data_IF_720132715317
#
_entry.id   IF_720132715317
#
_cell.length_a   1.000
_cell.length_b   1.000
_cell.length_c   1.000
_cell.angle_alpha   90.00
_cell.angle_beta   90.00
_cell.angle_gamma   90.00
#
_symmetry.space_group_name_H-M   'P 1'
#
loop_
_entity.id
_entity.type
_entity.pdbx_description
1 polymer ?
#
# COMPACT_ATOMS: atom_id res chain seq x y z
N UNK A 1 47.76 18.15 -20.21
CA UNK A 1 47.75 16.48 -19.16
C UNK A 1 46.81 16.50 -18.71
N UNK A 2 46.06 17.65 -17.94
CA UNK A 2 44.63 17.72 -16.53
C UNK A 2 43.70 16.80 -18.07
N UNK A 3 43.28 17.54 -19.48
CA UNK A 3 42.11 16.73 -19.76
C UNK A 3 42.10 15.62 -20.10
N UNK A 4 42.73 14.94 -20.55
CA UNK A 4 43.38 13.65 -20.63
C UNK A 4 43.30 12.88 -19.50
N UNK A 5 43.63 12.90 -18.33
CA UNK A 5 43.59 12.49 -16.86
C UNK A 5 42.04 12.21 -16.92
N UNK A 6 41.56 13.75 -16.55
CA UNK A 6 39.76 14.12 -16.36
C UNK A 6 39.36 12.86 -16.93
N UNK A 7 39.47 12.51 -18.17
CA UNK A 7 39.11 11.89 -19.34
C UNK A 7 38.89 10.36 -19.15
N UNK A 8 40.10 10.14 -18.67
CA UNK A 8 40.53 8.27 -18.19
C UNK A 8 39.71 8.53 -16.49
N UNK A 9 39.96 9.25 -15.84
CA UNK A 9 39.00 9.30 -15.02
C UNK A 9 37.30 9.06 -14.79
N UNK A 10 36.48 9.59 -15.77
CA UNK A 10 35.38 9.22 -16.43
C UNK A 10 35.51 7.78 -16.73
N UNK A 11 35.69 7.59 -17.50
CA UNK A 11 35.97 6.18 -18.11
C UNK A 11 36.12 4.65 -17.31
N UNK A 12 37.32 5.57 -16.05
CA UNK A 12 37.45 4.15 -15.28
C UNK A 12 35.81 4.38 -14.40
N UNK A 13 35.30 5.54 -13.89
CA UNK A 13 34.45 5.70 -13.26
C UNK A 13 33.00 4.84 -13.64
N UNK A 14 33.00 5.27 -14.88
CA UNK A 14 31.76 4.22 -15.92
C UNK A 14 32.02 2.79 -15.77
N UNK A 15 33.26 2.30 -16.02
CA UNK A 15 33.89 0.85 -15.71
C UNK A 15 32.88 0.47 -14.47
N UNK A 16 33.56 1.02 -13.40
CA UNK A 16 33.26 0.43 -11.86
C UNK A 16 31.73 0.62 -12.35
N UNK A 17 30.80 1.52 -12.26
CA UNK A 17 29.85 0.98 -11.92
C UNK A 17 29.15 0.08 -12.97
N UNK A 18 29.33 0.15 -13.99
CA UNK A 18 29.21 -1.06 -14.82
C UNK A 18 29.11 -2.42 -14.40
N UNK A 19 30.46 -2.42 -13.60
CA UNK A 19 30.44 -4.02 -12.95
C UNK A 19 30.06 -3.84 -11.66
N UNK A 20 29.82 -2.99 -10.85
CA UNK A 20 29.15 -2.87 -9.98
C UNK A 20 27.33 -3.05 -10.58
N UNK A 21 27.15 -2.83 -11.44
CA UNK A 21 25.85 -2.89 -11.68
C UNK A 21 25.66 -4.01 -12.12
N UNK A 22 26.57 -5.26 -12.71
CA UNK A 22 26.65 -6.46 -13.33
C UNK A 22 26.60 -7.47 -12.00
N UNK A 23 27.25 -7.01 -10.80
CA UNK A 23 27.68 -7.71 -9.84
C UNK A 23 26.41 -7.40 -9.24
N UNK A 24 25.64 -6.44 -8.77
CA UNK A 24 24.28 -6.61 -8.27
C UNK A 24 23.32 -7.57 -9.12
N UNK A 25 23.36 -7.83 -10.16
CA UNK A 25 22.15 -8.49 -10.84
C UNK A 25 22.96 -9.95 -11.04
N UNK A 26 24.28 -10.22 -10.94
CA UNK A 26 24.45 -11.66 -10.44
C UNK A 26 23.91 -12.14 -9.14
N UNK A 27 24.25 -11.43 -8.09
CA UNK A 27 23.62 -11.54 -6.70
C UNK A 27 22.17 -12.08 -6.53
N UNK A 28 21.64 -11.01 -7.30
CA UNK A 28 19.77 -11.19 -7.47
C UNK A 28 19.51 -12.28 -8.14
N UNK A 29 20.44 -12.91 -9.61
CA UNK A 29 20.23 -14.25 -10.32
C UNK A 29 20.12 -15.19 -9.15
N UNK A 30 21.36 -15.65 -8.90
CA UNK A 30 22.02 -16.55 -7.90
C UNK A 30 20.82 -16.54 -6.75
N UNK A 31 20.60 -15.68 -5.91
CA UNK A 31 19.70 -15.86 -4.89
C UNK A 31 18.11 -16.33 -5.59
N UNK A 32 17.53 -15.81 -6.52
CA UNK A 32 16.29 -15.76 -7.56
C UNK A 32 16.66 -18.26 -7.92
N UNK A 33 17.78 -18.27 -8.72
CA UNK A 33 17.98 -19.48 -8.88
C UNK A 33 17.72 -20.36 -7.19
N UNK A 34 18.76 -19.72 -6.58
CA UNK A 34 18.52 -20.66 -5.03
C UNK A 34 17.45 -21.10 -4.01
N UNK A 35 16.12 -19.59 -4.48
CA UNK A 35 14.96 -20.01 -3.82
C UNK A 35 14.18 -20.67 -5.51
N UNK A 36 13.96 -20.47 -6.64
CA UNK A 36 13.79 -21.93 -7.06
C UNK A 36 14.06 -22.97 -6.66
N UNK A 37 14.82 -23.66 -6.42
CA UNK A 37 15.56 -24.72 -6.25
C UNK A 37 14.79 -25.28 -5.12
N UNK A 38 14.93 -24.18 -3.80
CA UNK A 38 14.53 -24.95 -2.52
C UNK A 38 13.03 -25.05 -2.67
N UNK A 39 12.11 -24.65 -3.59
CA UNK A 39 10.74 -24.77 -3.64
C UNK A 39 10.75 -25.98 -4.32
N UNK A 40 11.52 -26.48 -5.12
CA UNK A 40 11.45 -27.33 -6.06
C UNK A 40 11.93 -28.68 -4.99
N UNK A 41 12.84 -28.63 -3.86
CA UNK A 41 12.84 -29.46 -3.01
C UNK A 41 14.58 -30.08 -3.32
N UNK A 42 15.59 -29.05 -4.48
CA UNK A 42 16.92 -28.97 -4.16
C UNK A 42 17.43 -28.38 -3.43
N UNK A 43 17.96 -29.15 -1.84
CA UNK A 43 17.80 -27.78 -0.97
C UNK A 43 19.72 -28.27 -1.09
N UNK A 44 20.64 -28.75 -1.65
CA UNK A 44 21.50 -29.19 -1.88
C UNK A 44 22.31 -28.07 -2.75
N UNK A 45 21.53 -27.89 -3.86
CA UNK A 45 21.82 -27.10 -5.29
C UNK A 45 21.48 -25.40 -4.70
N UNK A 46 20.43 -25.83 -3.85
CA UNK A 46 19.85 -23.91 -3.52
C UNK A 46 21.25 -23.59 -2.52
N UNK A 47 21.20 -24.68 -1.85
CA UNK A 47 22.48 -23.68 -0.57
C UNK A 47 23.89 -23.30 -1.14
N UNK A 48 24.05 -23.86 -2.28
CA UNK A 48 25.44 -23.61 -2.94
C UNK A 48 25.09 -22.86 -3.78
N UNK A 49 23.74 -22.29 -4.40
CA UNK A 49 23.66 -20.99 -5.38
C UNK A 49 23.42 -19.98 -4.34
N UNK A 50 22.72 -19.74 -2.91
CA UNK A 50 22.50 -18.62 -1.91
C UNK A 50 23.86 -18.53 -1.39
N UNK A 51 24.63 -19.59 -1.24
CA UNK A 51 26.24 -18.96 -0.39
C UNK A 51 26.94 -18.38 -1.87
N UNK A 52 26.92 -18.87 -3.55
CA UNK A 52 27.82 -17.96 -3.92
C UNK A 52 27.25 -16.53 -4.19
N UNK A 53 25.82 -16.42 -4.06
CA UNK A 53 25.34 -15.09 -4.29
C UNK A 53 25.60 -14.37 -2.55
N UNK A 54 26.11 -14.77 -1.52
CA UNK A 54 26.78 -14.52 -0.41
C UNK A 54 28.04 -13.81 -0.72
N UNK A 55 28.66 -14.77 -1.03
CA UNK A 55 30.41 -14.51 -1.16
C UNK A 55 30.22 -13.49 -2.64
N UNK A 56 29.95 -12.84 -3.37
CA UNK A 56 29.61 -11.94 -4.10
C UNK A 56 28.93 -10.71 -3.51
N UNK A 57 27.93 -10.96 -2.83
CA UNK A 57 27.69 -9.72 -1.59
C UNK A 57 28.51 -9.24 -0.86
N UNK A 58 29.21 -10.30 0.10
CA UNK A 58 30.18 -9.53 0.41
C UNK A 58 31.78 -9.27 0.19
N UNK A 59 31.87 -9.34 -0.87
CA UNK A 59 33.16 -8.41 -2.24
C UNK A 59 32.12 -7.40 -2.52
N UNK A 60 30.98 -6.70 -2.20
CA UNK A 60 30.74 -5.77 -2.86
C UNK A 60 30.92 -4.55 -1.57
N UNK A 61 31.21 -3.31 -2.46
CA UNK A 61 31.92 -2.16 -1.29
C UNK A 61 31.12 -1.06 -1.16
N UNK A 62 30.25 -1.24 -1.89
CA UNK A 62 28.78 0.38 -2.04
C UNK A 62 27.56 -0.14 -0.83
N UNK A 63 27.65 0.15 -0.04
CA UNK A 63 27.33 0.41 1.70
C UNK A 63 25.74 -0.07 1.42
N UNK A 64 25.20 1.00 0.50
CA UNK A 64 23.41 1.14 0.41
C UNK A 64 22.86 -0.35 -0.25
N UNK A 65 23.84 -0.91 -1.71
CA UNK A 65 23.46 -1.60 -2.28
C UNK A 65 23.76 -2.63 -1.49
N UNK A 66 24.91 -3.03 -0.86
CA UNK A 66 25.14 -4.44 0.26
C UNK A 66 24.21 -4.52 1.12
N UNK A 67 23.98 -3.38 1.92
CA UNK A 67 22.58 -2.79 2.37
C UNK A 67 21.34 -3.79 2.49
N UNK A 68 20.92 -2.87 1.23
CA UNK A 68 19.61 -3.78 0.22
C UNK A 68 19.92 -4.95 0.16
N UNK A 69 20.90 -5.71 -0.27
CA UNK A 69 21.03 -7.01 -0.92
C UNK A 69 21.20 -7.81 0.54
N UNK A 70 21.56 -7.62 1.67
CA UNK A 70 21.58 -8.27 3.17
C UNK A 70 20.59 -8.52 3.50
N UNK A 71 19.53 -6.80 3.18
CA UNK A 71 17.78 -7.17 3.07
C UNK A 71 16.95 -8.14 2.97
N UNK A 72 17.38 -8.36 1.56
CA UNK A 72 16.37 -8.89 0.70
C UNK A 72 16.84 -10.27 1.18
N UNK A 73 18.24 -10.64 1.30
CA UNK A 73 18.67 -12.32 1.37
C UNK A 73 18.02 -12.52 2.30
N UNK A 74 18.05 -11.67 3.46
CA UNK A 74 17.28 -11.91 5.06
C UNK A 74 15.63 -12.77 4.94
N UNK A 75 15.04 -11.18 3.89
CA UNK A 75 13.81 -11.87 4.04
C UNK A 75 13.35 -13.45 3.11
N UNK A 76 14.08 -13.71 1.84
CA UNK A 76 13.90 -14.93 1.07
C UNK A 76 14.48 -15.85 2.13
N UNK A 77 15.59 -16.06 3.22
CA UNK A 77 16.01 -17.00 3.81
C UNK A 77 14.88 -17.35 5.63
N UNK A 78 14.16 -16.21 5.54
CA UNK A 78 13.06 -16.73 6.65
C UNK A 78 12.14 -17.37 5.77
N UNK A 79 11.88 -17.02 4.58
CA UNK A 79 10.94 -17.68 3.95
C UNK A 79 11.13 -19.11 3.67
N UNK A 80 12.29 -19.48 3.40
CA UNK A 80 12.87 -20.84 3.59
C UNK A 80 12.97 -21.36 5.05
N UNK A 81 12.67 -21.01 5.39
CA UNK A 81 12.44 -21.14 7.32
C UNK A 81 13.74 -21.42 7.76
N UNK A 82 14.73 -21.00 7.28
CA UNK A 82 16.16 -20.30 7.90
C UNK A 82 16.30 -19.11 8.86
N UNK A 83 16.02 -19.19 9.93
CA UNK A 83 15.96 -18.02 10.92
C UNK A 83 17.27 -18.05 11.38
N UNK A 84 17.74 -18.65 11.78
CA UNK A 84 18.99 -18.28 12.18
C UNK A 84 19.69 -17.12 11.30
N UNK A 85 19.96 -18.00 9.87
CA UNK A 85 20.56 -17.11 8.89
C UNK A 85 20.23 -15.46 8.60
N UNK A 86 18.61 -15.89 8.17
CA UNK A 86 18.24 -14.82 7.95
C UNK A 86 18.01 -13.47 9.36
N UNK A 87 18.04 -13.89 10.17
CA UNK A 87 18.56 -12.73 11.44
C UNK A 87 19.75 -12.29 11.74
N UNK A 88 20.40 -13.32 11.04
CA UNK A 88 22.19 -12.76 10.87
C UNK A 88 22.10 -11.47 9.80
N UNK A 89 21.78 -11.93 8.82
CA UNK A 89 22.01 -11.19 8.01
C UNK A 89 21.29 -9.63 7.83
N UNK A 90 20.05 -9.43 8.67
CA UNK A 90 18.68 -8.42 8.71
C UNK A 90 20.00 -7.51 10.12
N UNK A 91 20.53 -8.17 10.98
CA UNK A 91 21.49 -7.40 11.80
C UNK A 91 22.83 -7.08 11.08
N UNK A 92 23.38 -7.62 10.10
CA UNK A 92 24.56 -7.22 9.72
C UNK A 92 23.97 -5.81 8.14
N UNK A 93 22.48 -5.94 7.97
CA UNK A 93 22.35 -4.82 7.25
C UNK A 93 21.61 -3.77 8.30
N UNK A 94 21.02 -3.71 9.54
CA UNK A 94 20.95 -2.88 10.19
C UNK A 94 22.44 -1.93 10.48
N UNK A 95 23.88 -3.05 10.81
CA UNK A 95 25.03 -2.31 11.07
C UNK A 95 25.55 -1.11 9.77
N UNK A 96 25.13 -1.84 8.60
CA UNK A 96 25.79 -1.48 7.61
C UNK A 96 24.97 -0.20 7.06
N UNK A 97 23.57 -0.33 7.29
CA UNK A 97 23.03 1.30 6.91
C UNK A 97 23.73 2.38 8.06
N UNK A 98 24.05 2.61 9.16
CA UNK A 98 24.73 3.31 9.55
C UNK A 98 26.42 4.16 8.81
N UNK A 99 27.22 2.78 7.82
CA UNK A 99 28.07 3.53 6.93
C UNK A 99 28.04 3.72 5.86
N UNK A 100 26.19 3.99 5.68
CA UNK A 100 25.72 4.32 4.16
C UNK A 100 26.03 6.14 4.52
N UNK A 101 27.26 6.88 3.65
CA UNK A 101 27.39 8.28 3.46
C UNK A 101 26.12 9.23 3.21
N UNK A 102 25.41 9.05 2.54
CA UNK A 102 24.35 10.07 1.39
C UNK A 102 23.30 9.55 2.29
N UNK A 103 22.35 10.49 3.29
CA UNK A 103 21.37 10.94 4.25
C UNK A 103 20.59 10.28 3.65
N UNK A 104 20.38 10.83 2.46
CA UNK A 104 18.68 9.99 1.79
C UNK A 104 18.76 8.77 1.08
N UNK A 105 20.01 8.18 0.94
CA UNK A 105 19.72 6.72 0.91
C UNK A 105 20.10 5.93 2.40
N UNK A 106 20.83 6.50 3.65
CA UNK A 106 20.43 6.03 4.68
C UNK A 106 18.98 6.16 4.95
N UNK A 107 18.45 7.22 5.10
CA UNK A 107 16.95 7.45 5.55
C UNK A 107 16.30 6.31 4.79
N UNK A 108 15.98 6.00 3.75
CA UNK A 108 15.72 5.20 2.53
C UNK A 108 15.71 3.51 3.37
N UNK A 109 16.99 3.74 3.64
CA UNK A 109 17.23 1.89 4.66
C UNK A 109 16.81 2.00 5.64
N UNK A 110 16.88 3.15 6.33
CA UNK A 110 16.39 2.61 7.57
C UNK A 110 14.54 2.58 7.53
N UNK A 111 14.10 3.08 6.98
CA UNK A 111 12.77 2.87 6.66
C UNK A 111 12.24 1.66 6.34
N UNK A 112 12.77 0.81 5.23
CA UNK A 112 13.14 -0.70 4.80
C UNK A 112 13.28 -1.24 5.82
N UNK A 113 14.52 -1.22 6.96
CA UNK A 113 14.98 -2.04 7.85
C UNK A 113 13.95 -2.14 8.86
N UNK A 114 13.51 -1.31 9.51
CA UNK A 114 12.43 -1.04 10.37
C UNK A 114 11.15 -1.42 10.09
N UNK A 115 10.67 -1.55 8.55
CA UNK A 115 9.27 -2.14 8.66
C UNK A 115 9.76 -3.49 8.76
N UNK A 116 10.71 -4.41 8.02
CA UNK A 116 10.70 -5.43 8.31
C UNK A 116 11.42 -6.58 9.74
N UNK A 117 11.50 -5.55 10.66
CA UNK A 117 11.72 -5.75 12.16
C UNK A 117 10.15 -6.04 12.56
N UNK A 118 9.24 -5.44 12.19
CA UNK A 118 7.98 -5.39 12.50
C UNK A 118 7.24 -6.03 11.98
N UNK A 119 7.85 -6.39 10.77
CA UNK A 119 7.15 -7.83 10.42
C UNK A 119 7.54 -9.14 10.81
N UNK A 120 8.76 -9.01 11.09
CA UNK A 120 9.44 -9.92 11.84
C UNK A 120 8.74 -9.86 13.72
N UNK A 121 8.13 -8.87 14.14
CA UNK A 121 7.90 -8.68 15.58
C UNK A 121 8.84 -8.41 16.59
N UNK A 122 10.08 -7.82 16.18
CA UNK A 122 11.18 -7.43 16.66
C UNK A 122 10.75 -5.98 17.27
N UNK A 123 10.15 -5.44 17.58
CA UNK A 123 9.24 -3.83 17.74
C UNK A 123 10.31 -2.97 18.38
N UNK A 124 11.14 -3.46 19.23
CA UNK A 124 12.08 -2.32 20.06
C UNK A 124 13.07 -1.82 19.01
N UNK A 125 13.80 -2.93 18.21
CA UNK A 125 14.83 -2.47 17.44
C UNK A 125 14.04 -1.85 15.84
N UNK A 126 12.90 -2.31 15.38
CA UNK A 126 12.04 -1.11 14.71
C UNK A 126 12.14 0.19 15.18
N UNK A 127 11.40 0.71 16.07
CA UNK A 127 11.88 1.87 16.76
C UNK A 127 13.19 2.37 17.12
N UNK A 128 13.81 1.53 17.35
CA UNK A 128 15.21 1.95 17.79
C UNK A 128 15.91 2.39 15.87
N UNK A 129 15.44 2.14 15.20
CA UNK A 129 15.86 2.40 13.89
C UNK A 129 15.26 3.40 13.33
N UNK A 130 14.01 3.60 13.74
CA UNK A 130 13.36 4.71 13.00
C UNK A 130 13.10 5.77 13.89
N UNK A 131 14.15 5.65 14.79
CA UNK A 131 14.49 7.03 15.91
C UNK A 131 16.12 7.49 15.53
N UNK A 132 17.00 7.02 14.51
CA UNK A 132 17.48 7.05 13.92
C UNK A 132 17.35 8.61 12.14
N UNK A 133 16.59 8.24 11.95
CA UNK A 133 16.05 9.31 11.03
C UNK A 133 15.86 10.46 11.88
N UNK A 134 16.59 11.34 11.29
CA UNK A 134 16.56 12.86 12.25
C UNK A 134 15.24 13.80 10.74
N UNK A 135 15.05 13.47 9.59
CA UNK A 135 14.05 14.17 8.70
C UNK A 135 12.84 13.91 9.39
N UNK A 136 12.04 14.79 9.87
CA UNK A 136 10.90 14.92 10.73
C UNK A 136 9.31 14.19 9.68
N UNK A 137 9.57 14.47 7.92
CA UNK A 137 8.83 13.63 7.36
C UNK A 137 9.16 12.15 7.16
N UNK A 138 10.69 12.15 6.51
CA UNK A 138 10.93 10.56 6.54
C UNK A 138 10.80 9.95 7.90
N UNK A 139 10.86 10.48 8.70
CA UNK A 139 10.93 9.71 10.23
C UNK A 139 9.16 9.41 10.27
N UNK A 140 8.30 10.26 9.95
CA UNK A 140 6.62 10.26 9.85
C UNK A 140 6.15 8.67 9.27
N UNK A 141 6.89 9.21 7.86
CA UNK A 141 6.47 8.18 6.51
C UNK A 141 6.69 6.48 7.49
N UNK A 142 8.18 6.59 7.85
CA UNK A 142 8.37 5.25 8.77
C UNK A 142 7.41 4.62 9.76
N UNK A 143 7.05 5.49 10.62
CA UNK A 143 5.80 5.02 11.49
C UNK A 143 5.14 5.11 10.58
N UNK A 144 4.03 5.40 9.72
CA UNK A 144 2.96 5.06 9.02
C UNK A 144 3.26 3.66 8.31
N UNK A 145 4.50 2.82 7.81
CA UNK A 145 4.72 2.32 7.73
C UNK A 145 4.93 0.66 8.43
N UNK A 146 5.00 1.16 9.78
CA UNK A 146 5.00 0.18 10.31
C UNK A 146 3.27 -0.06 11.57
N UNK A 147 3.21 0.87 11.62
CA UNK A 147 1.02 1.13 11.90
C UNK A 147 0.45 0.65 10.81
N UNK A 148 0.88 0.21 9.66
CA UNK A 148 0.22 -0.40 8.41
C UNK A 148 0.78 -1.89 8.76
N UNK A 149 2.10 -2.38 8.96
CA UNK A 149 2.15 -3.92 9.12
C UNK A 149 1.26 -4.44 10.51
N UNK A 150 1.20 -3.16 11.48
CA UNK A 150 0.24 -3.69 12.87
C UNK A 150 -0.97 -4.18 12.91
N UNK A 151 -1.66 -3.34 12.20
CA UNK A 151 -3.41 -3.28 11.54
C UNK A 151 -3.18 -4.20 10.87
N UNK A 152 -2.78 -5.11 9.51
CA UNK A 152 -2.51 -6.03 9.07
C UNK A 152 -2.13 -6.98 9.84
N UNK A 153 -1.62 -7.08 10.81
CA UNK A 153 -1.35 -8.08 11.75
C UNK A 153 -2.94 -7.83 12.85
N UNK A 154 -3.77 -7.57 12.78
CA UNK A 154 -5.15 -7.46 13.64
C UNK A 154 -3.86 -6.49 14.70
N UNK A 155 -3.42 -5.59 15.02
CA UNK A 155 -2.32 -4.85 16.21
C UNK A 155 -3.18 -3.70 16.41
N UNK A 156 -4.76 -3.38 16.37
CA UNK A 156 -5.14 -1.77 15.93
C UNK A 156 -4.52 -0.84 17.40
N UNK A 157 -4.79 -1.58 18.58
CA UNK A 157 -4.72 -0.84 19.41
C UNK A 157 -3.58 -0.22 19.58
N UNK A 158 -2.21 -1.03 19.47
CA UNK A 158 -0.75 -0.56 19.25
C UNK A 158 -0.69 0.11 18.50
N UNK A 159 -1.23 0.27 16.61
CA UNK A 159 -0.79 0.65 15.75
C UNK A 159 -1.49 2.44 16.22
N UNK A 160 -2.50 2.39 16.97
CA UNK A 160 -3.19 3.54 17.22
C UNK A 160 -2.35 4.46 18.04
N UNK A 161 -1.67 3.73 19.23
CA UNK A 161 -0.59 4.13 20.16
C UNK A 161 0.36 4.91 19.47
N UNK A 162 1.28 4.10 18.37
CA UNK A 162 2.15 4.95 17.54
C UNK A 162 2.01 6.17 16.67
N UNK A 163 0.51 6.32 16.81
CA UNK A 163 0.29 7.38 15.94
C UNK A 163 0.33 8.61 16.88
N UNK A 164 1.10 8.55 17.91
CA UNK A 164 1.33 9.73 19.27
C UNK A 164 2.68 10.31 19.12
N UNK A 165 3.28 9.16 18.41
CA UNK A 165 5.48 9.31 18.19
C UNK A 165 5.15 10.06 16.88
N UNK A 166 4.06 10.92 15.93
CA UNK A 166 4.31 11.74 15.02
C UNK A 166 4.11 13.04 15.68
N UNK A 167 5.06 13.70 15.23
CA UNK A 167 4.66 15.08 15.84
C UNK A 167 4.25 16.16 14.61
N UNK A 168 3.79 15.20 13.57
CA UNK A 168 3.17 16.40 12.75
C UNK A 168 1.45 16.08 12.63
N UNK A 169 0.54 16.85 12.74
CA UNK A 169 -0.80 16.87 13.28
C UNK A 169 -1.26 16.26 11.05
N UNK A 170 -1.03 16.52 10.49
CA UNK A 170 -0.60 16.26 9.12
C UNK A 170 -0.64 14.67 8.71
N UNK A 171 0.53 14.34 8.69
CA UNK A 171 1.11 12.65 9.21
C UNK A 171 0.28 11.99 10.17
N UNK A 172 -0.03 12.44 11.44
CA UNK A 172 -0.97 12.32 12.32
C UNK A 172 -2.25 11.64 11.44
N UNK A 173 -3.40 12.16 10.94
CA UNK A 173 -4.10 12.17 10.09
C UNK A 173 -3.95 10.94 9.32
N UNK A 174 -2.45 11.07 8.23
CA UNK A 174 -2.50 10.38 7.34
C UNK A 174 -2.65 8.94 7.96
N UNK A 175 -1.34 8.72 9.21
CA UNK A 175 -1.47 7.35 10.26
C UNK A 175 -2.82 6.84 10.14
N UNK A 176 -3.56 7.85 10.79
CA UNK A 176 -5.25 7.35 11.04
C UNK A 176 -5.98 6.55 10.00
N UNK A 177 -5.49 7.69 8.44
CA UNK A 177 -5.91 6.83 7.02
C UNK A 177 -5.62 5.76 7.11
N UNK A 178 -4.10 5.77 7.01
CA UNK A 178 -3.42 4.37 6.84
C UNK A 178 -4.21 3.15 7.34
N UNK A 179 -4.33 3.01 9.10
CA UNK A 179 -5.26 2.19 9.80
C UNK A 179 -6.25 1.99 8.88
N UNK A 180 -7.15 2.98 8.65
CA UNK A 180 -8.65 2.98 8.55
C UNK A 180 -8.56 1.66 6.66
N UNK A 181 -7.26 2.28 5.76
CA UNK A 181 -7.67 1.35 5.16
C UNK A 181 -6.97 0.24 5.19
N UNK A 182 -6.53 -0.01 6.24
CA UNK A 182 -5.91 -1.34 6.64
C UNK A 182 -6.82 -2.32 6.97
N UNK A 183 -8.17 -1.54 8.01
CA UNK A 183 -8.89 -2.44 8.47
C UNK A 183 -9.89 -2.40 7.28
N UNK A 184 -10.09 -1.50 6.34
CA UNK A 184 -11.32 -2.18 5.02
C UNK A 184 -10.50 -3.54 4.55
N UNK A 185 -9.29 -3.83 4.28
CA UNK A 185 -8.38 -4.67 3.50
C UNK A 185 -8.75 -6.11 4.36
N UNK A 186 -8.27 -6.33 5.77
CA UNK A 186 -8.76 -7.06 6.57
C UNK A 186 -10.14 -7.22 7.31
N UNK A 187 -11.18 -6.63 6.69
CA UNK A 187 -12.62 -6.52 6.80
C UNK A 187 -13.31 -6.09 8.30
N UNK A 188 -12.17 -5.37 8.85
CA UNK A 188 -12.94 -4.60 10.36
C UNK A 188 -13.91 -3.46 9.56
N UNK A 189 -14.33 -3.23 9.08
CA UNK A 189 -15.14 -2.00 8.61
C UNK A 189 -15.59 -1.01 9.51
N UNK A 190 -16.38 -2.05 10.45
CA UNK A 190 -17.03 -1.16 11.77
C UNK A 190 -16.00 -0.82 12.57
N UNK A 191 -14.90 -1.47 12.97
CA UNK A 191 -13.73 -0.82 13.31
C UNK A 191 -12.71 1.12 12.94
N UNK A 192 -13.21 0.78 11.58
CA UNK A 192 -12.83 1.46 10.56
C UNK A 192 -13.40 2.81 10.65
N UNK A 193 -14.82 2.68 11.05
CA UNK A 193 -15.84 4.03 11.14
C UNK A 193 -15.11 4.79 12.66
N UNK A 194 -15.06 3.73 13.31
CA UNK A 194 -14.72 4.64 14.68
C UNK A 194 -12.38 5.72 14.48
N UNK A 195 -11.95 4.66 13.97
CA UNK A 195 -10.81 5.36 13.31
C UNK A 195 -11.09 6.61 12.46
N UNK A 196 -11.60 6.95 11.38
CA UNK A 196 -12.19 7.70 10.83
C UNK A 196 -13.17 8.82 11.28
N UNK A 197 -13.44 9.01 12.72
CA UNK A 197 -14.33 9.74 13.30
C UNK A 197 -12.98 10.50 13.96
N UNK A 198 -12.27 9.84 14.47
CA UNK A 198 -11.26 10.85 15.12
C UNK A 198 -9.90 11.59 14.22
N UNK A 199 -10.06 11.09 12.75
CA UNK A 199 -9.19 12.04 11.87
C UNK A 199 -9.24 13.10 12.30
N UNK A 200 -8.21 14.08 12.47
CA UNK A 200 -8.49 15.57 12.86
C UNK A 200 -8.89 16.46 11.28
N UNK A 201 -8.44 16.02 10.37
CA UNK A 201 -7.84 16.50 9.30
C UNK A 201 -9.49 16.67 8.30
N UNK A 202 -9.79 17.34 7.75
CA UNK A 202 -11.28 17.19 7.41
C UNK A 202 -10.76 16.36 6.09
N UNK A 203 -10.07 16.51 5.19
CA UNK A 203 -9.42 16.15 3.71
C UNK A 203 -9.08 14.96 3.55
N UNK A 204 -8.13 14.65 4.97
CA UNK A 204 -8.16 13.00 5.01
C UNK A 204 -9.30 11.85 5.87
N UNK A 205 -9.74 12.85 6.73
CA UNK A 205 -11.19 12.27 7.45
C UNK A 205 -12.49 11.99 6.08
N UNK A 206 -12.60 12.86 5.11
CA UNK A 206 -13.56 12.42 3.58
C UNK A 206 -13.09 10.99 3.07
N UNK A 207 -11.79 11.52 2.85
CA UNK A 207 -11.14 9.95 2.19
C UNK A 207 -10.94 8.92 2.78
N UNK A 208 -11.28 8.63 4.21
CA UNK A 208 -11.76 7.85 4.60
C UNK A 208 -13.08 7.47 4.45
N UNK A 209 -13.86 7.62 4.74
CA UNK A 209 -15.41 8.01 4.75
C UNK A 209 -15.61 7.51 3.47
N UNK A 210 -15.37 7.52 2.32
CA UNK A 210 -15.59 7.81 1.36
C UNK A 210 -14.95 6.14 0.74
N UNK A 211 -13.68 5.62 1.65
CA UNK A 211 -12.74 4.23 1.09
C UNK A 211 -13.81 3.61 2.06
N UNK A 212 -14.00 3.69 3.10
CA UNK A 212 -15.29 2.51 3.83
C UNK A 212 -16.21 2.82 3.03
N UNK A 213 -17.13 3.76 2.49
CA UNK A 213 -18.85 3.24 1.71
C UNK A 213 -18.35 2.91 0.69
N UNK A 214 -17.23 3.05 -0.26
CA UNK A 214 -17.05 2.12 -1.14
C UNK A 214 -16.52 1.01 -1.42
N UNK A 215 -16.07 0.48 0.32
CA UNK A 215 -15.89 -1.07 0.19
C UNK A 215 -16.59 -1.87 1.10
N UNK A 216 -18.00 -1.74 0.84
CA UNK A 216 -19.18 -2.50 1.41
C UNK A 216 -20.35 -2.55 0.56
N UNK A 217 -21.39 -3.29 0.21
CA UNK A 217 -22.48 -3.94 0.11
C UNK A 217 -23.43 -3.45 1.01
N UNK A 218 -24.82 -3.00 0.40
CA UNK A 218 -25.75 -2.36 1.01
C UNK A 218 -26.44 -2.48 2.07
N UNK A 219 -26.10 -4.11 2.27
CA UNK A 219 -26.54 -4.24 3.83
C UNK A 219 -25.68 -3.84 5.05
N UNK A 220 -24.93 -3.72 5.06
CA UNK A 220 -23.45 -3.45 5.32
C UNK A 220 -23.60 -1.96 5.70
N UNK A 221 -23.64 -1.43 4.13
CA UNK A 221 -23.57 -0.01 4.09
C UNK A 221 -24.76 0.70 5.29
N UNK A 222 -26.38 0.22 5.26
CA UNK A 222 -26.90 0.93 5.73
C UNK A 222 -26.93 0.50 7.29
N UNK A 223 -26.55 -0.72 7.80
CA UNK A 223 -26.26 -0.71 8.96
C UNK A 223 -24.77 0.32 9.57
N UNK A 224 -23.74 0.64 8.72
CA UNK A 224 -22.35 1.09 9.03
C UNK A 224 -22.93 2.88 8.71
N UNK A 225 -23.91 3.29 8.05
CA UNK A 225 -24.68 4.72 8.48
C UNK A 225 -24.73 5.08 9.67
N UNK A 226 -25.78 3.91 9.94
CA UNK A 226 -26.22 4.55 11.48
C UNK A 226 -25.61 4.73 12.75
N UNK A 227 -24.16 3.94 12.27
CA UNK A 227 -22.70 4.33 13.80
C UNK A 227 -22.51 5.39 13.16
N UNK A 228 -22.36 6.00 12.22
CA UNK A 228 -22.06 7.32 11.59
C UNK A 228 -22.47 8.79 12.92
N UNK A 229 -22.36 9.25 13.69
CA UNK A 229 -22.89 10.19 14.56
C UNK A 229 -23.15 11.10 13.93
N UNK A 230 -21.65 11.81 12.92
CA UNK A 230 -21.84 13.65 12.21
C UNK A 230 -22.41 13.39 10.92
N UNK A 231 -23.28 14.10 11.30
CA UNK A 231 -23.97 14.70 10.08
C UNK A 231 -23.42 15.20 8.11
N UNK A 232 -22.10 15.55 8.47
CA UNK A 232 -21.08 16.05 7.86
C UNK A 232 -20.72 14.52 7.49
N UNK A 233 -20.55 13.78 8.22
CA UNK A 233 -19.24 11.85 7.86
C UNK A 233 -20.97 11.57 7.29
N UNK A 234 -21.84 11.64 7.92
CA UNK A 234 -23.00 10.69 7.19
C UNK A 234 -22.76 11.29 5.09
N UNK A 235 -23.37 12.25 5.40
CA UNK A 235 -23.25 12.80 3.64
C UNK A 235 -22.04 12.37 3.13
N UNK A 236 -20.71 12.38 3.60
CA UNK A 236 -19.41 11.66 2.58
C UNK A 236 -19.61 10.42 2.46
N UNK A 237 -20.28 9.54 3.33
CA UNK A 237 -20.24 8.08 3.67
C UNK A 237 -21.44 7.67 2.45
N UNK A 238 -22.75 8.35 2.47
CA UNK A 238 -23.21 8.26 1.11
C UNK A 238 -22.16 8.83 0.11
N UNK A 239 -22.42 10.11 -0.47
CA UNK A 239 -21.95 10.25 -1.26
C UNK A 239 -20.86 8.93 -1.43
N UNK A 240 -19.53 8.60 -1.32
CA UNK A 240 -18.54 7.61 -1.43
C UNK A 240 -20.01 6.09 -2.28
N UNK A 241 -21.09 5.97 -1.18
CA UNK A 241 -21.69 4.96 -2.02
C UNK A 241 -22.19 4.96 -3.18
N UNK A 242 -22.25 6.48 -3.94
CA UNK A 242 -22.99 6.53 -4.37
C UNK A 242 -22.43 6.50 -5.55
N UNK A 243 -20.76 6.85 -5.70
CA UNK A 243 -20.04 6.91 -6.92
C UNK A 243 -19.41 5.73 -6.88
N UNK A 244 -19.46 4.44 -5.70
CA UNK A 244 -19.31 3.25 -5.93
C UNK A 244 -20.25 2.83 -7.27
N UNK A 245 -21.45 3.19 -6.68
CA UNK A 245 -22.91 2.73 -7.53
C UNK A 245 -22.84 2.81 -8.68
N UNK A 246 -22.33 3.70 -9.13
CA UNK A 246 -22.04 4.70 -10.68
C UNK A 246 -20.67 4.09 -11.61
N UNK A 247 -19.57 3.56 -10.43
CA UNK A 247 -18.89 3.26 -11.06
C UNK A 247 -18.98 1.61 -11.36
N UNK A 248 -20.01 0.99 -10.42
CA UNK A 248 -20.00 -0.45 -10.57
C UNK A 248 -20.75 -1.20 -12.02
N UNK A 249 -20.42 -2.34 -12.53
CA UNK A 249 -21.29 -3.03 -12.98
C UNK A 249 -21.84 -4.36 -12.48
N UNK A 250 -21.88 -4.05 -11.10
CA UNK A 250 -22.64 -5.24 -10.56
C UNK A 250 -24.02 -5.12 -10.82
N UNK A 251 -24.97 -6.21 -10.46
CA UNK A 251 -26.49 -6.22 -10.97
C UNK A 251 -27.47 -5.84 -9.70
N UNK A 252 -28.17 -4.87 -9.85
CA UNK A 252 -29.37 -4.15 -8.95
C UNK A 252 -29.28 -4.48 -7.25
N UNK A 253 -28.87 -5.63 -7.10
CA UNK A 253 -29.30 -5.90 -5.15
C UNK A 253 -28.97 -5.05 -4.54
N UNK A 254 -27.44 -4.19 -4.44
CA UNK A 254 -27.19 -3.27 -3.84
C UNK A 254 -28.20 -1.52 -3.66
N UNK A 255 -28.03 -1.50 -5.08
CA UNK A 255 -28.82 -0.38 -5.89
C UNK A 255 -30.03 0.17 -5.30
N UNK A 256 -30.95 -0.64 -5.50
CA UNK A 256 -32.32 -0.33 -5.41
C UNK A 256 -32.35 0.06 -4.15
N UNK A 257 -32.41 -0.41 -3.08
CA UNK A 257 -32.55 -0.42 -1.26
C UNK A 257 -31.66 1.09 -1.45
N UNK A 258 -30.75 1.73 -1.79
CA UNK A 258 -29.97 2.90 -1.86
C UNK A 258 -30.82 3.88 -2.63
N UNK A 259 -31.54 3.71 -3.56
CA UNK A 259 -32.19 4.68 -4.73
C UNK A 259 -33.27 4.97 -3.48
N UNK A 260 -34.39 4.00 -3.31
CA UNK A 260 -35.98 4.17 -2.29
C UNK A 260 -34.95 5.35 -1.01
N UNK A 261 -34.33 5.01 -0.35
CA UNK A 261 -33.82 4.96 0.81
C UNK A 261 -33.33 6.33 1.04
N UNK A 262 -32.60 6.92 -0.13
CA UNK A 262 -32.08 8.52 -0.14
C UNK A 262 -32.48 8.85 -1.72
N UNK A 263 -33.03 8.71 -2.05
CA UNK A 263 -33.75 9.56 -3.07
C UNK A 263 -33.57 10.80 -3.09
N UNK A 264 -33.91 11.20 -1.41
CA UNK A 264 -34.29 12.82 -0.80
C UNK A 264 -32.60 13.35 -1.06
N UNK A 265 -31.76 12.77 -1.06
CA UNK A 265 -30.29 13.66 -1.13
C UNK A 265 -30.13 13.46 -2.99
N UNK A 266 -30.91 14.72 -3.80
CA UNK A 266 -30.51 15.34 -4.53
C UNK A 266 -29.16 15.06 -5.20
N UNK A 267 -28.11 15.41 -4.47
CA UNK A 267 -26.76 15.47 -4.95
C UNK A 267 -26.39 14.34 -5.91
N UNK A 268 -26.62 13.43 -5.41
CA UNK A 268 -26.61 11.86 -5.52
C UNK A 268 -27.21 11.29 -6.65
N UNK A 269 -28.41 12.03 -7.03
CA UNK A 269 -29.23 11.69 -8.17
C UNK A 269 -28.77 11.65 -9.65
N UNK A 270 -27.84 11.68 -10.13
CA UNK A 270 -27.08 11.56 -11.16
C UNK A 270 -26.12 10.81 -11.29
N UNK A 271 -25.77 9.97 -9.91
CA UNK A 271 -24.81 9.24 -9.94
C UNK A 271 -25.60 8.19 -10.39
N UNK A 272 -26.97 7.50 -9.64
CA UNK A 272 -28.06 6.82 -10.07
C UNK A 272 -28.34 6.67 -11.19
N UNK A 273 -28.87 7.80 -11.83
CA UNK A 273 -29.51 7.77 -12.81
C UNK A 273 -28.50 7.21 -14.30
N UNK A 274 -27.00 7.49 -13.92
CA UNK A 274 -26.02 7.58 -14.77
C UNK A 274 -26.49 5.61 -14.92
N UNK A 275 -25.63 4.71 -13.53
CA UNK A 275 -25.96 3.70 -13.28
C UNK A 275 -27.40 2.81 -14.10
N UNK A 276 -28.42 3.57 -13.93
CA UNK A 276 -29.63 3.03 -14.43
C UNK A 276 -29.65 3.12 -15.86
N UNK A 277 -29.41 4.40 -16.65
CA UNK A 277 -28.72 4.18 -18.18
C UNK A 277 -27.79 3.20 -18.36
N UNK A 278 -26.68 2.96 -17.47
CA UNK A 278 -25.66 2.16 -18.02
C UNK A 278 -26.14 0.69 -17.93
N UNK A 279 -27.04 0.53 -17.22
CA UNK A 279 -27.27 -1.34 -16.47
C UNK A 279 -28.71 -1.56 -17.83
N UNK A 280 -29.80 -0.33 -18.32
CA UNK A 280 -30.65 -0.22 -19.21
C UNK A 280 -29.82 -0.88 -20.42
N UNK A 281 -28.50 0.27 -20.71
CA UNK A 281 -28.25 -0.15 -22.13
C UNK A 281 -27.46 -1.37 -22.41
N UNK A 282 -26.62 -2.07 -21.40
CA UNK A 282 -25.60 -2.64 -21.95
C UNK A 282 -25.66 -4.20 -20.86
N UNK A 283 -26.50 -4.18 -19.71
CA UNK A 283 -26.22 -5.58 -18.73
C UNK A 283 -28.03 -5.85 -18.30
N UNK A 284 -29.10 -5.45 -18.72
CA UNK A 284 -30.79 -6.06 -18.78
C UNK A 284 -30.52 -6.99 -20.53
N UNK A 285 -30.84 -8.35 -20.22
CA UNK A 285 -31.08 -9.57 -20.99
C UNK A 285 -32.20 -8.73 -21.87
N UNK A 286 -33.21 -7.89 -21.24
CA UNK A 286 -34.13 -7.55 -22.35
C UNK A 286 -34.37 -6.22 -21.79
N UNK A 287 -33.81 -5.09 -23.63
CA UNK A 287 -33.91 -3.82 -23.01
C UNK A 287 -35.66 -3.53 -23.31
N UNK A 288 -35.73 -2.17 -22.18
CA UNK A 288 -36.67 -1.40 -22.03
C UNK A 288 -36.55 -0.21 -22.77
N UNK A 289 -37.17 0.27 -23.91
CA UNK A 289 -37.32 1.23 -24.36
C UNK A 289 -38.26 1.92 -24.05
N UNK A 290 -39.11 2.43 -23.08
CA UNK A 290 -39.84 2.88 -22.14
C UNK A 290 -39.28 3.57 -21.09
N UNK A 291 -38.16 2.57 -20.49
CA UNK A 291 -36.90 3.04 -19.18
C UNK A 291 -36.04 3.96 -19.89
N UNK A 292 -35.36 3.32 -21.24
CA UNK A 292 -34.48 4.37 -22.03
C UNK A 292 -35.07 5.28 -22.34
N UNK A 293 -36.21 5.74 -22.83
CA UNK A 293 -37.04 7.18 -22.71
C UNK A 293 -37.04 7.86 -22.04
N UNK A 294 -37.21 7.36 -21.05
CA UNK A 294 -37.15 8.00 -19.46
C UNK A 294 -36.02 8.73 -19.27
N UNK A 295 -35.18 7.95 -19.13
CA UNK A 295 -33.62 8.16 -19.37
C UNK A 295 -33.19 8.70 -20.03
N UNK A 296 -33.27 9.02 -20.74
CA UNK A 296 -33.32 10.57 -22.33
C UNK A 296 -33.49 11.51 -21.84
N UNK A 297 -34.55 11.63 -20.94
CA UNK A 297 -34.92 13.39 -20.67
C UNK A 297 -34.20 13.95 -19.83
N UNK A 298 -33.47 13.05 -19.13
CA UNK A 298 -32.41 13.90 -18.16
C UNK A 298 -31.18 13.74 -18.29
N UNK A 299 -30.72 12.70 -18.89
CA UNK A 299 -29.42 12.01 -19.69
C UNK A 299 -29.03 12.18 -20.98
N UNK A 300 -28.33 12.75 -21.70
CA UNK A 300 -27.66 12.26 -22.97
C UNK A 300 -27.19 11.35 -22.80
N UNK A 301 -27.84 9.90 -23.80
CA UNK A 301 -27.58 8.44 -23.95
C UNK A 301 -27.66 8.07 -25.13
N UNK A 302 -27.41 9.17 -26.29
CA UNK A 302 -27.93 8.47 -27.81
C UNK A 302 -26.57 7.74 -27.82
N UNK A 303 -25.55 8.02 -27.56
CA UNK A 303 -24.42 7.07 -28.65
C UNK A 303 -24.64 5.59 -27.36
N UNK A 304 -24.71 5.51 -26.10
CA UNK A 304 -25.34 4.69 -25.57
C UNK A 304 -25.94 3.88 -26.16
N UNK A 305 -27.11 3.82 -26.61
CA UNK A 305 -28.24 3.06 -27.11
C UNK A 305 -27.77 2.68 -28.27
N UNK A 306 -27.20 3.87 -29.31
CA UNK A 306 -26.52 3.11 -30.52
C UNK A 306 -25.37 2.19 -30.71
N UNK A 307 -24.89 2.26 -29.61
CA UNK A 307 -23.77 0.96 -29.08
C UNK A 307 -24.54 -0.40 -29.09
N UNK A 308 -25.45 -0.50 -28.30
CA UNK A 308 -26.23 -1.41 -27.40
C UNK A 308 -27.19 -2.07 -28.08
N UNK A 309 -27.57 -1.74 -29.40
CA UNK A 309 -28.96 -1.55 -29.88
C UNK A 309 -27.63 -2.68 -31.19
#
# INVERSE_FOLDING_TARGET
MIKKSLNIASKIKSLKNRAEGITYHLISFYFKIGKVLFNYGDTLESKKMIKNALNIALMYNESYTKCKIYLEISKDLLEMKDQKLSNKFLNDSVNIASEINNKDLRIEIYGKISKELMIRGQKKESFSIISKIEDVTENSKAYIEVISVLVSKGKVGEANLICSKINNKRFISEAHLTIVNELIKIGKKRESINIASNISLGLERSIAFKNISKSVKYPEFSFLLKQIMSQPNKSIFITGFSEYIKESNEIALDVYPYLYNLSEKVQNLSNILFYQAKMACFFEENRNEEKLDMLSEVLDIKDWRRISA
#
